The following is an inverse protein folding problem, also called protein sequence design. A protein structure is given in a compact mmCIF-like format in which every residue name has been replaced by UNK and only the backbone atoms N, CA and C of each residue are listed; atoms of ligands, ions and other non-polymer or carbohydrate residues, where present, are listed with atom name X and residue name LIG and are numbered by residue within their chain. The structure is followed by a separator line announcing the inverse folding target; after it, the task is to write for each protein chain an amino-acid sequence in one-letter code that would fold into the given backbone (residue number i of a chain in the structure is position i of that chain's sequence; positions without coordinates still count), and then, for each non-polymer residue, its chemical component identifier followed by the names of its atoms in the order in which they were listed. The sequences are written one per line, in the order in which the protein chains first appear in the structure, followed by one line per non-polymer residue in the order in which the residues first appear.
data_IF_029219299700
#
_entry.id   IF_029219299700
#
_cell.length_a   1.000
_cell.length_b   1.000
_cell.length_c   1.000
_cell.angle_alpha   90.00
_cell.angle_beta   90.00
_cell.angle_gamma   90.00
#
_symmetry.space_group_name_H-M   'P 1'
#
loop_
_entity.id
_entity.type
_entity.pdbx_description
1 polymer ?
#
# COMPACT_ATOMS: atom_id res chain seq x y z
N UNK A 1 -12.33 19.88 -19.49
CA UNK A 1 -11.65 20.86 -18.72
C UNK A 1 -10.47 21.31 -20.04
N UNK A 2 -10.58 22.86 -19.34
CA UNK A 2 -9.48 23.78 -20.18
C UNK A 2 -7.81 23.33 -19.33
N UNK A 3 -7.25 23.05 -20.81
CA UNK A 3 -5.75 22.58 -20.74
C UNK A 3 -4.67 24.17 -20.04
N UNK A 4 -4.96 25.01 -19.86
CA UNK A 4 -4.34 25.86 -19.59
C UNK A 4 -4.31 26.06 -18.17
N UNK A 5 -4.87 25.51 -16.95
CA UNK A 5 -4.42 25.21 -15.39
C UNK A 5 -3.77 24.06 -15.14
N UNK A 6 -2.70 23.65 -14.09
CA UNK A 6 -2.17 23.07 -13.86
C UNK A 6 -3.34 21.74 -13.33
N UNK A 7 -3.08 20.58 -13.30
CA UNK A 7 -3.66 19.74 -12.97
C UNK A 7 -3.10 18.73 -12.03
N UNK A 8 -3.17 18.37 -10.85
CA UNK A 8 -1.95 17.28 -10.19
C UNK A 8 -1.91 15.79 -11.14
N UNK A 9 -0.65 15.39 -11.73
CA UNK A 9 -0.64 14.18 -12.47
C UNK A 9 -1.30 12.96 -11.60
N UNK A 10 -1.43 13.03 -10.58
CA UNK A 10 -1.93 12.26 -9.37
C UNK A 10 -3.40 11.86 -10.03
N UNK A 11 -4.09 12.99 -9.72
CA UNK A 11 -5.67 13.06 -10.78
C UNK A 11 -5.48 12.66 -11.97
N UNK A 12 -5.15 13.43 -12.79
CA UNK A 12 -4.77 13.14 -14.23
C UNK A 12 -4.56 12.02 -14.78
N UNK A 13 -3.91 11.25 -14.37
CA UNK A 13 -3.06 10.15 -14.79
C UNK A 13 -3.14 8.52 -13.79
N UNK A 14 -2.67 8.92 -12.70
CA UNK A 14 -2.35 7.42 -11.91
C UNK A 14 -3.98 6.95 -10.91
N UNK A 15 -4.00 7.98 -9.96
CA UNK A 15 -5.04 7.26 -8.91
C UNK A 15 -6.28 7.19 -9.88
N UNK A 16 -7.10 5.84 -9.49
CA UNK A 16 -8.43 5.26 -9.91
C UNK A 16 -9.47 6.14 -9.33
N UNK A 17 -10.54 6.14 -10.32
CA UNK A 17 -11.57 6.94 -10.19
C UNK A 17 -12.66 6.87 -9.01
N UNK A 18 -12.63 5.80 -8.42
CA UNK A 18 -12.92 5.43 -6.75
C UNK A 18 -12.07 6.46 -6.17
N UNK A 19 -11.09 6.39 -5.72
CA UNK A 19 -10.30 7.25 -4.95
C UNK A 19 -10.45 8.76 -5.25
N UNK A 20 -10.35 9.50 -6.67
CA UNK A 20 -10.64 10.47 -6.67
C UNK A 20 -11.89 10.76 -6.54
N UNK A 21 -12.96 10.15 -6.73
CA UNK A 21 -14.02 10.31 -6.39
C UNK A 21 -14.40 10.65 -4.65
N UNK A 22 -13.77 9.23 -3.95
CA UNK A 22 -13.81 9.17 -2.53
C UNK A 22 -13.34 11.14 -2.06
N UNK A 23 -12.33 11.55 -2.48
CA UNK A 23 -12.03 12.61 -1.87
C UNK A 23 -12.16 14.25 -3.07
N UNK A 24 -13.71 13.63 -3.42
CA UNK A 24 -13.98 14.71 -4.32
C UNK A 24 -15.24 15.82 -3.71
N UNK A 25 -15.12 17.08 -3.72
CA UNK A 25 -16.01 17.77 -3.24
C UNK A 25 -17.45 17.42 -3.13
N UNK A 26 -18.11 16.69 -3.87
CA UNK A 26 -19.19 16.24 -3.96
C UNK A 26 -19.29 14.99 -2.74
N UNK A 27 -18.48 13.76 -2.69
CA UNK A 27 -18.52 13.29 -2.07
C UNK A 27 -18.10 13.67 -0.54
N UNK A 28 -17.47 14.70 -0.04
CA UNK A 28 -17.06 15.58 1.07
C UNK A 28 -18.36 16.04 1.97
N UNK A 29 -18.85 17.03 0.77
CA UNK A 29 -20.09 17.53 1.32
C UNK A 29 -21.49 17.25 1.30
N UNK A 30 -21.58 16.16 0.60
CA UNK A 30 -22.60 14.67 0.70
C UNK A 30 -22.48 14.31 2.26
N UNK A 31 -21.12 13.98 2.71
CA UNK A 31 -20.83 13.42 3.77
C UNK A 31 -21.01 14.41 4.85
N UNK A 32 -20.88 15.75 4.48
CA UNK A 32 -21.40 16.52 5.80
C UNK A 32 -22.45 16.63 5.83
N UNK A 33 -23.67 16.78 4.75
CA UNK A 33 -25.13 16.59 5.06
C UNK A 33 -25.57 15.34 5.26
N UNK A 34 -24.93 13.84 5.31
CA UNK A 34 -25.46 12.76 5.93
C UNK A 34 -25.29 12.88 7.87
N UNK A 35 -23.58 13.98 8.18
CA UNK A 35 -23.49 14.33 9.40
C UNK A 35 -24.84 14.79 10.11
N UNK A 36 -25.13 15.98 9.52
CA UNK A 36 -26.70 16.90 9.52
C UNK A 36 -27.54 16.19 10.01
N UNK A 37 -27.86 15.00 8.71
CA UNK A 37 -29.12 14.23 8.84
C UNK A 37 -28.93 13.35 10.34
N UNK A 38 -27.71 12.82 10.53
CA UNK A 38 -27.30 12.19 11.40
C UNK A 38 -27.70 12.87 12.87
N UNK A 39 -27.02 13.83 13.28
CA UNK A 39 -27.52 14.56 13.92
C UNK A 39 -29.07 15.02 14.25
N UNK A 40 -29.32 15.24 13.31
CA UNK A 40 -31.12 16.02 13.54
C UNK A 40 -32.02 14.66 13.74
N UNK A 41 -31.81 13.71 13.58
CA UNK A 41 -32.25 12.45 13.77
C UNK A 41 -32.00 11.70 14.94
N UNK A 42 -31.16 11.87 15.76
CA UNK A 42 -30.60 11.68 17.07
C UNK A 42 -31.37 12.30 17.73
N UNK A 43 -31.06 13.67 17.45
CA UNK A 43 -32.36 14.80 18.43
C UNK A 43 -33.51 14.59 18.53
N UNK A 44 -33.97 14.27 17.59
CA UNK A 44 -35.67 14.03 17.55
C UNK A 44 -35.36 12.92 18.12
N UNK A 45 -34.81 11.79 17.95
CA UNK A 45 -35.78 10.48 18.65
C UNK A 45 -34.78 10.31 20.46
N UNK A 46 -34.09 11.20 20.59
CA UNK A 46 -33.79 11.95 22.10
C UNK A 46 -34.59 12.95 22.76
N UNK A 47 -35.85 13.23 21.86
CA UNK A 47 -36.57 14.45 22.31
C UNK A 47 -36.73 15.72 22.17
N UNK A 48 -35.76 16.00 21.62
CA UNK A 48 -35.82 17.40 21.35
C UNK A 48 -37.08 18.09 20.24
N UNK A 49 -37.31 19.44 20.66
CA UNK A 49 -38.15 19.94 19.65
C UNK A 49 -37.64 19.89 17.58
N UNK A 50 -37.36 18.97 17.33
CA UNK A 50 -36.87 18.42 16.11
C UNK A 50 -38.16 17.62 15.17
N UNK A 51 -38.64 17.86 14.32
CA UNK A 51 -40.03 16.99 14.00
C UNK A 51 -39.17 15.75 12.64
N UNK A 52 -40.08 14.91 12.54
CA UNK A 52 -39.78 14.09 11.60
C UNK A 52 -39.62 14.43 10.02
N UNK A 53 -40.82 15.35 10.11
CA UNK A 53 -40.90 16.41 8.87
C UNK A 53 -39.74 16.76 8.29
N UNK A 54 -39.18 17.89 9.18
CA UNK A 54 -37.27 17.90 9.37
C UNK A 54 -36.21 17.13 8.72
N UNK A 55 -36.59 15.63 9.81
CA UNK A 55 -35.39 14.93 9.39
C UNK A 55 -36.05 14.45 7.87
N UNK A 56 -37.13 13.98 7.49
CA UNK A 56 -37.01 13.65 6.34
C UNK A 56 -36.60 14.57 4.91
N UNK A 57 -36.84 15.94 5.12
CA UNK A 57 -36.58 17.18 4.15
C UNK A 57 -35.32 16.89 3.76
N UNK A 58 -34.52 17.38 5.22
CA UNK A 58 -33.13 17.18 4.94
C UNK A 58 -32.28 15.79 4.37
N UNK A 59 -33.24 14.58 4.58
CA UNK A 59 -32.89 13.45 3.99
C UNK A 59 -32.60 13.38 2.45
N UNK A 60 -34.18 13.95 1.55
CA UNK A 60 -34.21 13.99 0.67
C UNK A 60 -33.30 14.77 -0.51
N UNK A 61 -32.86 15.99 0.30
CA UNK A 61 -31.73 16.67 -0.13
C UNK A 61 -30.02 16.59 0.05
N UNK A 62 -29.43 15.65 0.23
CA UNK A 62 -28.13 15.58 0.79
C UNK A 62 -27.26 15.06 -0.37
N UNK A 63 -28.05 14.86 -1.50
CA UNK A 63 -26.97 14.99 -2.85
C UNK A 63 -27.28 16.08 -3.55
N UNK A 64 -28.01 16.79 -3.63
CA UNK A 64 -28.36 17.96 -4.51
C UNK A 64 -28.00 19.66 -4.15
N UNK A 65 -26.49 19.71 -4.10
CA UNK A 65 -25.89 20.38 -3.51
C UNK A 65 -25.54 21.87 -4.48
N UNK A 66 -25.89 22.72 -4.28
CA UNK A 66 -26.30 24.45 -4.59
C UNK A 66 -24.78 24.46 -4.63
N UNK A 67 -23.78 24.40 -5.17
CA UNK A 67 -22.32 25.04 -5.36
C UNK A 67 -22.23 26.62 -5.24
N UNK A 68 -22.58 27.34 -6.31
CA UNK A 68 -22.86 28.70 -6.73
C UNK A 68 -23.49 29.28 -5.40
N UNK A 69 -24.64 28.98 -4.91
CA UNK A 69 -24.90 29.54 -3.59
C UNK A 69 -23.87 29.27 -2.36
N UNK A 70 -23.44 28.03 -2.28
CA UNK A 70 -22.66 28.23 -1.24
C UNK A 70 -21.22 28.89 -1.48
N UNK A 71 -20.81 28.71 -2.59
CA UNK A 71 -19.76 30.27 -2.70
C UNK A 71 -20.05 31.47 -2.54
N UNK A 72 -21.25 31.67 -3.35
CA UNK A 72 -21.13 32.89 -3.07
C UNK A 72 -21.33 33.19 -1.87
N UNK A 73 -21.85 32.32 -0.88
CA UNK A 73 -21.97 33.01 0.33
C UNK A 73 -20.94 33.03 1.43
N UNK A 74 -20.17 31.59 0.98
CA UNK A 74 -18.77 31.69 1.66
C UNK A 74 -17.70 33.19 1.71
N UNK A 75 -18.10 33.53 0.27
CA UNK A 75 -17.28 35.00 -0.07
C UNK A 75 -17.72 36.10 0.99
N UNK A 76 -18.79 36.19 1.03
CA UNK A 76 -19.82 37.01 2.09
C UNK A 76 -19.31 36.83 3.41
N UNK A 77 -18.87 34.95 4.01
CA UNK A 77 -19.16 35.13 5.72
C UNK A 77 -17.54 34.46 6.06
N UNK A 78 -16.76 34.61 4.85
CA UNK A 78 -15.40 33.80 4.70
C UNK A 78 -15.11 32.73 5.91
N UNK A 79 -16.51 31.90 5.43
CA UNK A 79 -16.65 30.27 6.70
C UNK A 79 -17.20 29.39 5.92
N UNK A 80 -16.54 28.32 5.30
CA UNK A 80 -16.97 27.16 4.23
C UNK A 80 -18.15 26.12 5.13
N UNK A 81 -18.38 25.44 6.26
CA UNK A 81 -19.21 25.15 7.36
C UNK A 81 -20.22 26.25 6.84
N UNK A 82 -20.27 26.97 7.30
CA UNK A 82 -21.45 28.37 7.35
C UNK A 82 -21.77 28.30 5.92
N UNK A 83 -21.35 28.66 5.21
CA UNK A 83 -21.93 28.28 3.93
C UNK A 83 -22.43 27.60 3.26
N UNK A 84 -22.25 26.02 3.76
CA UNK A 84 -22.66 25.08 3.06
C UNK A 84 -24.02 24.86 4.45
N UNK A 85 -24.30 25.09 5.47
CA UNK A 85 -25.18 25.15 6.32
C UNK A 85 -26.53 26.03 5.43
N UNK A 86 -25.68 27.25 5.11
CA UNK A 86 -27.20 28.18 4.80
C UNK A 86 -27.55 27.53 2.90
N UNK A 87 -26.35 27.19 2.29
CA UNK A 87 -27.11 26.26 1.11
C UNK A 87 -28.10 25.05 1.26
N UNK A 88 -27.68 24.46 2.45
CA UNK A 88 -28.48 23.29 2.93
C UNK A 88 -30.13 23.13 3.30
N UNK A 89 -29.87 24.74 4.65
CA UNK A 89 -30.89 25.30 4.30
C UNK A 89 -32.33 26.15 2.99
N UNK A 90 -31.27 26.20 2.51
CA UNK A 90 -32.37 26.87 1.26
C UNK A 90 -32.80 25.71 0.57
N UNK A 91 -32.63 24.65 0.38
CA UNK A 91 -32.61 22.98 0.22
C UNK A 91 -33.76 22.66 0.71
N UNK A 92 -33.51 22.87 1.86
CA UNK A 92 -34.86 22.15 3.23
C UNK A 92 -34.78 23.36 4.05
N UNK A 93 -35.74 24.14 3.52
CA UNK A 93 -36.38 25.32 4.63
C UNK A 93 -37.13 25.30 5.87
N UNK A 94 -37.91 23.73 6.00
CA UNK A 94 -38.38 23.84 7.15
C UNK A 94 -37.43 23.15 8.49
N UNK A 95 -36.39 22.77 7.97
CA UNK A 95 -35.30 22.22 8.63
C UNK A 95 -34.31 23.39 8.76
N UNK A 96 -34.13 24.38 8.16
CA UNK A 96 -32.79 25.41 7.80
C UNK A 96 -32.78 26.51 9.89
N UNK A 97 -33.81 26.10 10.63
CA UNK A 97 -33.54 26.45 11.98
C UNK A 97 -33.17 25.85 12.76
N UNK A 98 -32.93 24.23 12.94
CA UNK A 98 -32.69 23.24 13.20
C UNK A 98 -31.12 22.71 12.89
N UNK A 99 -30.79 23.06 11.97
CA UNK A 99 -29.28 22.57 11.23
C UNK A 99 -27.89 23.18 12.04
N UNK A 100 -27.41 22.46 12.20
CA UNK A 100 -25.95 22.18 12.79
C UNK A 100 -26.03 22.86 14.30
N UNK A 101 -27.55 22.06 15.33
CA UNK A 101 -27.68 22.66 16.85
C UNK A 101 -26.95 22.00 17.37
N UNK A 102 -26.14 22.95 18.04
CA UNK A 102 -25.28 22.21 19.09
C UNK A 102 -23.71 22.31 18.45
N UNK A 103 -24.04 21.92 17.11
CA UNK A 103 -22.40 21.40 16.77
C UNK A 103 -21.81 22.38 16.21
N UNK A 104 -20.31 22.21 16.05
CA UNK A 104 -19.28 23.10 15.57
C UNK A 104 -18.71 22.59 14.41
N UNK A 105 -17.97 23.85 13.50
CA UNK A 105 -17.33 23.03 12.40
C UNK A 105 -16.48 21.91 12.04
N UNK A 106 -15.93 21.78 13.23
CA UNK A 106 -15.30 19.90 13.54
C UNK A 106 -16.36 18.95 13.55
N UNK A 107 -17.80 19.40 13.94
CA UNK A 107 -18.50 18.03 13.79
C UNK A 107 -18.75 17.27 12.47
N UNK A 108 -18.48 18.51 11.32
CA UNK A 108 -18.66 17.62 10.31
C UNK A 108 -17.45 17.66 9.47
N UNK A 109 -16.84 18.44 9.62
CA UNK A 109 -14.82 18.24 8.84
C UNK A 109 -14.26 17.45 9.57
N UNK A 110 -14.38 16.79 10.88
CA UNK A 110 -13.27 15.60 11.21
C UNK A 110 -14.08 14.64 11.11
N UNK A 111 -15.29 14.58 11.77
CA UNK A 111 -16.19 12.89 11.22
C UNK A 111 -16.05 12.81 9.64
N UNK A 112 -15.85 13.31 8.95
CA UNK A 112 -16.04 13.33 7.35
C UNK A 112 -14.83 13.20 6.84
N UNK A 113 -13.85 13.31 7.72
CA UNK A 113 -12.51 12.87 7.17
C UNK A 113 -12.03 11.46 7.28
N UNK A 114 -13.19 11.01 8.89
CA UNK A 114 -12.43 9.75 9.50
C UNK A 114 -13.49 8.93 8.88
N UNK A 115 -14.50 9.43 8.27
CA UNK A 115 -15.53 8.36 7.35
C UNK A 115 -14.34 8.15 6.04
N UNK A 116 -13.94 9.04 5.61
CA UNK A 116 -13.12 9.10 3.77
C UNK A 116 -12.49 8.61 4.12
N UNK A 117 -11.11 8.34 5.12
CA UNK A 117 -9.87 8.33 5.10
C UNK A 117 -10.45 6.30 5.65
N UNK A 118 -11.59 5.76 6.50
CA UNK A 118 -11.74 4.67 6.94
C UNK A 118 -11.97 3.70 5.06
N UNK A 119 -12.97 4.69 4.84
CA UNK A 119 -13.29 4.00 3.43
C UNK A 119 -11.99 3.67 2.58
N UNK A 120 -11.18 4.86 2.40
CA UNK A 120 -9.82 4.64 1.85
C UNK A 120 -8.88 3.85 1.96
N UNK A 121 -8.87 3.51 3.60
CA UNK A 121 -7.69 2.13 3.91
C UNK A 121 -8.67 1.07 3.39
N UNK A 122 -10.18 0.87 3.91
CA UNK A 122 -10.25 -0.17 3.49
C UNK A 122 -10.60 -0.74 1.95
N UNK A 123 -10.39 0.43 0.76
CA UNK A 123 -10.94 0.32 -1.08
C UNK A 123 -8.54 -0.43 -0.83
N UNK A 124 -7.73 0.32 -0.47
CA UNK A 124 -6.31 0.17 -0.08
C UNK A 124 -5.85 -0.96 0.57
N UNK A 125 -6.54 -2.16 1.16
CA UNK A 125 -6.44 -3.08 2.15
C UNK A 125 -7.52 -3.82 0.74
N UNK A 126 -7.97 -3.94 -0.01
CA UNK A 126 -9.28 -4.82 -1.06
C UNK A 126 -7.64 -4.77 -1.91
N UNK A 127 -7.08 -4.08 -2.42
CA UNK A 127 -5.86 -3.65 -3.55
C UNK A 127 -4.73 -4.36 -2.81
N UNK A 128 -4.11 -4.20 -2.00
CA UNK A 128 -3.21 -5.07 -1.56
C UNK A 128 -3.86 -6.99 -0.96
N UNK A 129 -4.88 -7.22 -0.85
CA UNK A 129 -5.20 -8.56 -1.04
C UNK A 129 -5.20 -9.20 -2.19
N UNK A 130 -5.83 -8.53 -3.20
CA UNK A 130 -5.48 -8.67 -4.92
C UNK A 130 -4.01 -9.05 -5.25
N UNK A 131 -3.50 -8.09 -5.04
CA UNK A 131 -1.69 -8.13 -5.53
C UNK A 131 -1.46 -9.24 -4.78
N UNK A 132 -1.47 -9.83 -3.41
CA UNK A 132 -1.18 -10.63 -2.38
C UNK A 132 -1.54 -12.15 -3.32
N UNK A 133 -2.48 -11.80 -3.84
CA UNK A 133 -3.50 -13.25 -4.47
C UNK A 133 -2.50 -13.62 -6.12
N UNK A 134 -2.11 -12.68 -7.05
CA UNK A 134 -1.25 -12.84 -8.27
C UNK A 134 -0.18 -13.07 -7.18
N UNK A 135 0.49 -12.76 -6.98
CA UNK A 135 2.36 -12.59 -6.06
C UNK A 135 1.85 -14.57 -5.28
N UNK A 136 0.87 -14.62 -4.85
CA UNK A 136 0.58 -16.44 -4.56
C UNK A 136 0.79 -17.40 -5.48
N UNK A 137 -0.12 -17.14 -6.59
CA UNK A 137 0.02 -17.89 -8.07
C UNK A 137 1.06 -17.99 -8.30
N UNK A 138 1.69 -16.69 -8.36
CA UNK A 138 3.83 -16.60 -9.38
C UNK A 138 4.40 -17.43 -8.25
N UNK A 139 4.31 -17.64 -6.96
CA UNK A 139 5.25 -18.03 -6.52
C UNK A 139 4.88 -19.37 -5.80
N UNK A 140 4.00 -19.86 -6.26
CA UNK A 140 3.23 -21.05 -6.43
C UNK A 140 4.01 -21.89 -7.82
N UNK A 141 3.56 -21.29 -8.74
CA UNK A 141 3.90 -21.59 -10.14
C UNK A 141 5.44 -21.87 -10.07
N UNK A 142 6.38 -20.85 -9.68
CA UNK A 142 8.02 -20.96 -9.85
C UNK A 142 8.43 -21.09 -8.27
N UNK A 143 8.15 -22.34 -7.74
CA UNK A 143 8.08 -22.48 -6.27
C UNK A 143 9.52 -23.43 -6.44
N UNK A 144 9.34 -24.65 -7.73
CA UNK A 144 10.69 -25.07 -7.60
C UNK A 144 11.74 -24.50 -8.57
N UNK A 145 11.42 -23.26 -9.38
CA UNK A 145 12.25 -23.12 -10.24
C UNK A 145 13.73 -22.48 -9.38
N UNK A 146 14.90 -23.23 -9.97
CA UNK A 146 16.11 -22.72 -9.23
C UNK A 146 16.32 -21.32 -10.00
N UNK A 147 17.03 -20.70 -8.97
CA UNK A 147 17.80 -19.38 -9.81
C UNK A 147 18.84 -18.94 -8.89
N UNK A 148 19.59 -18.03 -9.36
CA UNK A 148 20.65 -17.59 -8.52
C UNK A 148 20.00 -16.62 -7.67
N UNK A 149 20.62 -16.95 -6.41
CA UNK A 149 20.58 -16.03 -5.05
C UNK A 149 21.56 -15.07 -4.70
N UNK A 150 21.41 -14.21 -4.54
CA UNK A 150 22.41 -12.87 -4.54
C UNK A 150 22.66 -12.32 -2.48
N UNK A 151 23.87 -12.24 -1.93
CA UNK A 151 23.86 -11.57 -1.14
C UNK A 151 24.70 -10.33 -1.37
N UNK A 152 24.70 -9.15 -1.31
CA UNK A 152 25.27 -8.09 -1.36
C UNK A 152 25.78 -7.64 -2.60
N UNK A 153 24.61 -8.08 -3.13
CA UNK A 153 24.30 -8.05 -4.96
C UNK A 153 25.59 -8.87 -6.03
N UNK A 154 25.96 -10.00 -5.00
CA UNK A 154 27.27 -10.95 -5.33
C UNK A 154 26.76 -12.60 -5.35
N UNK A 155 26.91 -13.00 -6.27
CA UNK A 155 26.60 -14.71 -6.73
C UNK A 155 25.95 -15.05 -5.02
N UNK A 156 25.42 -15.98 -4.90
CA UNK A 156 25.76 -16.87 -3.68
C UNK A 156 24.93 -17.79 -3.80
N UNK A 157 23.93 -18.80 -3.09
CA UNK A 157 23.61 -19.79 -3.03
C UNK A 157 22.41 -19.75 -3.81
N UNK A 158 21.99 -20.66 -4.43
CA UNK A 158 20.61 -21.07 -5.21
C UNK A 158 19.37 -20.84 -4.27
N UNK A 159 18.92 -20.23 -5.16
CA UNK A 159 17.18 -20.22 -3.99
C UNK A 159 16.15 -20.85 -5.58
N UNK A 160 15.16 -19.97 -5.21
CA UNK A 160 14.01 -20.52 -6.30
C UNK A 160 13.18 -19.36 -6.70
N UNK A 161 12.69 -19.31 -7.50
CA UNK A 161 12.05 -17.30 -8.23
C UNK A 161 10.50 -17.70 -7.16
N UNK A 162 9.95 -18.73 -6.82
CA UNK A 162 8.92 -18.66 -5.81
C UNK A 162 9.68 -18.19 -4.82
N UNK A 163 10.25 -19.09 -4.18
CA UNK A 163 11.14 -18.58 -2.76
C UNK A 163 11.08 -16.88 -2.84
N UNK A 164 11.92 -16.34 -3.94
CA UNK A 164 12.46 -14.81 -4.00
C UNK A 164 10.77 -14.04 -3.43
N UNK A 165 9.62 -14.75 -4.14
CA UNK A 165 8.13 -14.16 -4.26
C UNK A 165 8.08 -13.65 -3.08
N UNK A 166 8.18 -14.70 -2.30
CA UNK A 166 7.74 -15.07 -0.82
C UNK A 166 8.27 -13.99 -0.02
N UNK A 167 9.46 -13.35 -0.45
CA UNK A 167 10.07 -12.23 0.65
C UNK A 167 9.62 -10.88 0.01
N UNK A 168 8.93 -10.52 -0.91
CA UNK A 168 8.10 -9.62 -1.29
C UNK A 168 6.81 -9.60 -0.75
N UNK A 169 5.77 -10.62 -0.96
CA UNK A 169 4.75 -11.19 -0.41
C UNK A 169 4.77 -10.75 1.62
N UNK A 170 6.26 -11.00 2.31
CA UNK A 170 6.45 -11.25 3.71
C UNK A 170 6.11 -9.76 4.12
N UNK A 171 6.57 -8.49 3.49
CA UNK A 171 6.21 -7.48 3.34
C UNK A 171 4.98 -6.85 3.18
N UNK A 172 4.59 -7.24 2.00
CA UNK A 172 3.08 -6.51 2.15
C UNK A 172 2.25 -7.22 3.18
N UNK A 173 2.30 -8.35 3.70
CA UNK A 173 1.44 -8.70 4.44
C UNK A 173 1.62 -8.27 5.69
N UNK A 174 3.01 -7.89 6.38
CA UNK A 174 3.04 -6.86 7.69
C UNK A 174 1.72 -5.57 7.37
N UNK A 175 2.80 -5.44 5.80
CA UNK A 175 1.52 -3.92 5.59
C UNK A 175 0.09 -4.32 5.98
N UNK A 176 -0.66 -5.29 5.73
CA UNK A 176 -2.13 -5.71 5.70
C UNK A 176 -2.45 -5.69 7.39
N UNK A 177 -1.44 -6.27 7.87
CA UNK A 177 -1.90 -6.47 9.44
C UNK A 177 -1.81 -5.05 10.04
N UNK A 178 -0.60 -4.53 9.68
CA UNK A 178 -0.64 -2.77 10.23
C UNK A 178 -1.86 -1.91 9.59
N UNK A 179 -2.41 -2.36 8.59
CA UNK A 179 -3.99 -1.70 7.87
C UNK A 179 -4.78 -2.50 8.84
N UNK A 180 -5.13 -3.43 9.06
CA UNK A 180 -5.93 -4.31 9.68
C UNK A 180 -6.08 -3.52 11.20
N UNK A 181 -5.11 -3.37 11.71
CA UNK A 181 -4.90 -2.82 13.42
C UNK A 181 -5.50 -1.42 13.07
N UNK A 182 -4.64 -0.55 12.35
CA UNK A 182 -5.64 0.74 12.25
C UNK A 182 -6.92 1.11 11.81
N UNK A 183 -7.06 0.42 11.19
CA UNK A 183 -8.90 0.14 10.75
C UNK A 183 -9.88 -0.43 12.15
N UNK A 184 -9.18 -1.25 12.82
CA UNK A 184 -9.52 -1.29 14.13
C UNK A 184 -9.77 -0.50 14.79
N UNK A 185 -8.84 0.28 15.40
CA UNK A 185 -8.24 1.21 16.15
C UNK A 185 -8.97 2.31 15.44
N UNK A 186 -9.82 2.85 14.40
CA UNK A 186 -10.01 4.03 14.16
C UNK A 186 -11.54 4.05 14.97
N UNK A 187 -11.64 5.60 15.52
CA UNK A 187 -12.56 6.07 16.96
C UNK A 187 -13.36 7.28 15.85
N UNK A 188 -14.43 7.81 16.14
CA UNK A 188 -15.70 8.41 15.54
C UNK A 188 -14.80 9.59 16.74
N UNK A 189 -15.03 11.09 15.87
CA UNK A 189 -14.87 12.33 16.78
C UNK A 189 -16.09 12.27 18.19
N UNK A 190 -17.23 11.92 17.12
CA UNK A 190 -18.50 12.62 17.54
C UNK A 190 -18.72 13.83 17.80
N UNK A 191 -20.19 14.21 18.72
CA UNK A 191 -20.35 16.05 18.71
C UNK A 191 -19.82 16.57 19.84
N UNK A 192 -18.44 16.51 19.77
CA UNK A 192 -17.72 17.58 21.30
C UNK A 192 -17.48 19.11 21.26
N UNK A 193 -18.31 19.55 21.05
CA UNK A 193 -18.60 21.33 20.76
C UNK A 193 -17.26 21.98 20.39
N UNK A 194 -17.53 23.00 20.81
CA UNK A 194 -16.20 24.17 20.85
C UNK A 194 -14.73 23.89 21.22
N UNK A 195 -14.75 23.43 22.48
CA UNK A 195 -13.68 22.78 23.62
C UNK A 195 -13.31 21.42 23.72
N UNK A 196 -14.73 20.68 23.15
CA UNK A 196 -14.44 19.19 23.33
C UNK A 196 -15.46 18.74 25.08
N UNK A 197 -15.98 19.88 25.38
CA UNK A 197 -16.68 20.02 27.02
C UNK A 197 -18.40 19.25 26.60
N UNK A 198 -18.77 19.09 25.34
CA UNK A 198 -20.44 19.50 24.92
C UNK A 198 -21.34 20.46 25.72
N UNK A 199 -20.80 21.22 26.22
CA UNK A 199 -21.30 22.09 26.52
C UNK A 199 -22.87 22.57 26.86
N UNK A 200 -23.11 22.59 24.94
CA UNK A 200 -24.00 23.05 24.34
C UNK A 200 -25.17 22.10 24.20
N UNK A 201 -24.28 20.66 23.95
CA UNK A 201 -25.71 19.35 24.45
C UNK A 201 -25.99 19.34 25.66
N UNK A 202 -25.11 19.74 26.68
CA UNK A 202 -26.06 20.10 27.85
C UNK A 202 -26.60 20.77 28.20
N UNK A 203 -26.43 22.09 27.43
CA UNK A 203 -28.34 22.98 27.95
C UNK A 203 -29.06 22.49 26.75
N UNK A 204 -28.83 22.08 25.21
CA UNK A 204 -30.13 21.06 24.90
C UNK A 204 -30.89 20.15 25.45
N UNK A 205 -30.14 19.28 26.12
CA UNK A 205 -30.57 18.14 27.02
C UNK A 205 -31.44 18.16 28.20
N UNK A 206 -31.19 19.50 29.25
CA UNK A 206 -31.16 19.92 30.65
C UNK A 206 -29.99 19.08 31.44
N UNK A 207 -28.81 19.37 30.69
CA UNK A 207 -28.18 18.45 31.74
C UNK A 207 -28.05 16.52 32.05
N UNK A 208 -28.97 16.09 30.66
CA UNK A 208 -28.89 14.79 30.57
C UNK A 208 -28.03 13.93 29.81
N UNK A 209 -26.37 13.39 30.74
CA UNK A 209 -25.77 12.73 30.17
C UNK A 209 -25.79 12.05 29.38
N UNK A 210 -26.63 10.61 29.49
CA UNK A 210 -26.84 9.85 29.09
C UNK A 210 -27.62 10.21 28.01
N UNK A 211 -28.33 11.15 27.49
CA UNK A 211 -28.78 11.43 26.37
C UNK A 211 -27.57 11.77 25.16
N UNK A 212 -26.49 12.70 26.00
CA UNK A 212 -25.48 12.81 25.12
C UNK A 212 -24.61 11.79 24.74
N UNK A 213 -24.37 11.09 25.54
CA UNK A 213 -23.90 9.28 25.08
C UNK A 213 -24.51 8.77 24.16
N UNK A 214 -25.80 8.68 24.15
CA UNK A 214 -26.20 7.80 23.17
C UNK A 214 -26.87 8.27 22.09
N UNK A 215 -26.66 9.67 21.94
CA UNK A 215 -26.63 10.67 20.05
C UNK A 215 -25.10 10.44 20.26
N UNK A 216 -24.36 10.15 20.59
CA UNK A 216 -22.38 10.03 19.61
C UNK A 216 -22.84 8.82 19.77
N UNK A 217 -23.09 7.92 20.74
CA UNK A 217 -23.64 6.48 19.98
C UNK A 217 -23.92 6.01 18.98
N UNK A 218 -25.07 6.71 18.39
CA UNK A 218 -26.43 6.30 17.47
C UNK A 218 -25.53 7.00 16.50
N UNK A 219 -24.76 7.69 15.97
CA UNK A 219 -24.32 8.96 15.16
C UNK A 219 -23.23 8.17 14.70
N UNK A 220 -22.10 7.79 15.53
CA UNK A 220 -21.48 6.74 15.31
C UNK A 220 -21.61 5.31 14.56
N UNK A 221 -22.09 4.76 15.19
CA UNK A 221 -22.85 3.66 14.74
C UNK A 221 -23.53 3.63 13.34
N UNK A 222 -24.35 4.40 12.97
CA UNK A 222 -24.58 5.42 11.83
C UNK A 222 -23.67 5.03 10.51
N UNK A 223 -22.30 5.51 10.86
CA UNK A 223 -21.21 5.62 10.06
C UNK A 223 -20.68 4.28 10.59
N UNK A 224 -20.67 3.29 10.71
CA UNK A 224 -20.24 2.09 10.93
C UNK A 224 -18.59 2.15 11.99
N UNK A 225 -18.98 3.37 12.97
CA UNK A 225 -17.58 3.16 14.27
C UNK A 225 -18.18 2.36 15.52
N UNK A 226 -17.73 2.20 16.12
CA UNK A 226 -17.99 1.31 17.53
C UNK A 226 -18.19 2.40 18.41
N UNK A 227 -17.46 3.25 18.36
CA UNK A 227 -17.10 4.21 19.70
C UNK A 227 -16.48 5.29 19.17
N UNK A 228 -16.68 6.92 20.22
CA UNK A 228 -16.02 7.77 20.00
C UNK A 228 -14.82 7.61 20.47
N UNK A 229 -14.03 8.66 20.47
CA UNK A 229 -13.12 9.17 21.28
C UNK A 229 -13.65 9.48 22.66
N UNK A 230 -12.84 8.79 24.19
CA UNK A 230 -13.46 9.33 25.47
C UNK A 230 -12.96 10.90 25.76
N UNK A 231 -12.04 11.46 24.98
CA UNK A 231 -11.81 12.92 25.32
C UNK A 231 -10.90 13.54 24.07
N UNK A 232 -11.85 14.84 23.60
CA UNK A 232 -10.90 15.15 22.67
C UNK A 232 -11.38 16.39 22.86
N UNK A 233 -10.56 17.63 22.30
CA UNK A 233 -10.88 19.48 21.89
C UNK A 233 -11.71 18.71 21.05
N UNK A 234 -11.73 19.78 20.34
CA UNK A 234 -12.76 20.90 19.21
C UNK A 234 -12.62 19.49 17.70
N UNK A 235 -11.48 18.82 17.93
CA UNK A 235 -10.41 17.77 16.62
C UNK A 235 -10.14 16.81 17.41
N UNK A 236 -10.20 15.42 16.48
CA UNK A 236 -9.88 14.26 16.52
C UNK A 236 -8.27 14.35 17.28
N UNK A 237 -7.53 13.84 18.04
CA UNK A 237 -6.26 13.81 17.85
C UNK A 237 -5.42 13.43 16.42
N UNK A 238 -4.93 14.64 16.03
CA UNK A 238 -4.20 14.42 14.79
C UNK A 238 -2.80 13.46 14.92
N UNK A 239 -2.73 12.63 15.63
CA UNK A 239 -2.11 11.22 15.48
C UNK A 239 -2.76 10.20 15.10
N UNK A 240 -4.03 10.42 14.53
CA UNK A 240 -4.79 9.74 13.66
C UNK A 240 -3.77 9.52 12.36
N UNK A 241 -4.03 10.96 11.75
CA UNK A 241 -3.66 11.37 10.30
C UNK A 241 -1.82 10.71 10.39
N UNK A 242 -1.40 11.15 11.29
CA UNK A 242 0.24 10.36 11.68
C UNK A 242 0.56 9.23 11.47
N UNK A 243 -0.27 7.94 12.15
CA UNK A 243 -0.82 6.71 11.97
C UNK A 243 -1.19 6.51 10.81
N UNK A 244 -2.45 7.04 9.94
CA UNK A 244 -2.59 6.59 8.55
C UNK A 244 -1.11 6.85 7.52
N UNK A 245 -0.67 8.28 7.40
CA UNK A 245 0.40 8.33 6.21
C UNK A 245 0.95 7.68 6.55
N UNK A 246 1.63 7.34 7.92
CA UNK A 246 2.71 6.38 8.29
C UNK A 246 2.09 4.74 7.86
N UNK A 247 1.15 3.94 7.89
CA UNK A 247 0.59 3.03 7.16
C UNK A 247 0.46 2.99 5.77
N UNK A 248 0.18 4.26 4.59
CA UNK A 248 0.53 4.23 3.33
C UNK A 248 1.98 4.54 3.18
N UNK A 249 2.99 5.06 4.24
CA UNK A 249 4.53 5.02 3.40
C UNK A 249 4.97 3.50 3.53
N UNK A 250 4.65 2.83 4.72
CA UNK A 250 5.06 1.21 4.98
C UNK A 250 4.33 1.13 3.53
N UNK A 251 3.21 0.95 2.93
CA UNK A 251 3.04 0.15 1.71
C UNK A 251 3.79 0.67 0.98
N UNK A 252 4.60 1.60 0.69
CA UNK A 252 5.28 2.61 -0.41
C UNK A 252 6.59 2.09 -0.06
N UNK A 253 6.89 1.66 0.84
CA UNK A 253 8.39 0.84 1.20
C UNK A 253 8.68 -0.59 0.54
N UNK A 254 7.09 -1.40 0.84
CA UNK A 254 7.46 -2.89 0.62
C UNK A 254 7.38 -2.02 -1.43
N UNK A 255 5.98 -2.08 -2.08
CA UNK A 255 6.27 -1.43 -3.44
C UNK A 255 7.65 -1.45 -4.17
N UNK A 256 8.53 -0.45 -3.02
CA UNK A 256 10.03 0.36 -3.67
C UNK A 256 11.11 -1.15 -3.42
N UNK A 257 10.77 -1.66 -3.05
CA UNK A 257 11.74 -2.76 -2.72
C UNK A 257 11.57 -4.26 -3.61
N UNK A 258 10.38 -4.42 -3.54
CA UNK A 258 10.18 -4.75 -4.84
C UNK A 258 10.09 -4.31 -6.34
N UNK A 259 9.99 -3.19 -6.58
CA UNK A 259 10.23 -3.09 -7.61
C UNK A 259 11.28 -2.48 -8.42
N UNK A 260 12.37 -2.42 -6.90
CA UNK A 260 13.91 -2.24 -7.29
C UNK A 260 14.38 -3.81 -7.65
N UNK A 261 14.36 -4.79 -6.85
CA UNK A 261 14.38 -6.04 -7.31
C UNK A 261 14.11 -6.77 -8.46
N UNK A 262 12.60 -5.83 -9.13
CA UNK A 262 12.31 -6.70 -10.37
C UNK A 262 13.37 -5.92 -11.72
N UNK A 263 13.65 -4.63 -10.94
CA UNK A 263 14.37 -3.63 -12.35
C UNK A 263 15.87 -4.29 -12.31
N UNK A 264 16.36 -4.63 -10.98
CA UNK A 264 17.30 -5.28 -11.38
C UNK A 264 17.51 -6.57 -11.97
N UNK A 265 16.85 -7.63 -12.12
CA UNK A 265 16.10 -8.81 -12.26
C UNK A 265 15.85 -8.82 -13.85
N UNK A 266 15.49 -7.75 -14.32
CA UNK A 266 15.01 -7.39 -15.51
C UNK A 266 16.21 -6.15 -16.30
N UNK A 267 17.11 -6.18 -16.00
CA UNK A 267 18.49 -5.72 -16.12
C UNK A 267 19.32 -7.28 -16.67
N UNK A 268 19.37 -7.89 -15.80
CA UNK A 268 19.88 -9.57 -16.21
C UNK A 268 19.11 -10.29 -16.89
N UNK A 269 17.78 -9.75 -17.65
CA UNK A 269 17.15 -10.32 -18.39
C UNK A 269 16.60 -11.84 -17.89
N UNK A 270 16.23 -12.04 -16.39
CA UNK A 270 16.15 -12.89 -15.74
C UNK A 270 13.94 -13.09 -15.61
N UNK A 271 13.93 -11.65 -15.50
CA UNK A 271 12.17 -11.36 -14.91
C UNK A 271 11.97 -10.39 -15.76
N UNK A 272 10.82 -10.22 -16.36
CA UNK A 272 10.17 -8.73 -16.87
C UNK A 272 9.14 -8.57 -16.49
N UNK A 273 8.62 -7.04 -16.35
CA UNK A 273 7.57 -6.55 -16.83
C UNK A 273 6.15 -6.70 -17.51
N UNK A 274 5.12 -6.74 -17.93
CA UNK A 274 4.48 -6.56 -18.71
C UNK A 274 4.63 -5.98 -20.09
N UNK A 275 4.37 -6.39 -20.53
CA UNK A 275 5.06 -5.31 -22.08
C UNK A 275 3.56 -5.82 -22.84
N UNK A 276 3.10 -4.37 -23.23
CA UNK A 276 1.99 -4.26 -24.43
C UNK A 276 2.18 -4.51 -26.18
N UNK A 277 1.71 -5.25 -27.05
CA UNK A 277 2.23 -5.43 -28.25
C UNK A 277 2.59 -3.98 -28.83
N UNK A 278 1.58 -3.33 -28.32
CA UNK A 278 1.38 -1.66 -28.84
C UNK A 278 2.30 -0.38 -28.38
N UNK A 279 2.97 -1.25 -27.31
CA UNK A 279 3.83 -0.23 -26.46
C UNK A 279 5.31 -0.28 -27.16
N UNK A 280 5.68 1.15 -26.70
CA UNK A 280 6.87 2.00 -27.45
C UNK A 280 7.83 1.98 -26.55
N UNK A 281 8.80 0.83 -25.89
CA UNK A 281 9.31 0.80 -25.21
C UNK A 281 10.68 1.89 -25.18
N UNK A 282 11.10 2.46 -26.57
CA UNK A 282 11.92 3.76 -26.70
C UNK A 282 11.77 4.25 -28.20
N UNK A 283 11.97 5.15 -28.03
CA UNK A 283 11.16 6.30 -28.92
C UNK A 283 12.59 6.01 -30.56
N UNK A 284 14.39 5.53 -29.90
CA UNK A 284 15.37 5.09 -30.80
C UNK A 284 15.72 3.62 -30.78
N UNK A 285 15.50 2.93 -29.88
CA UNK A 285 15.87 1.60 -29.87
C UNK A 285 14.43 0.48 -29.86
N UNK A 286 14.35 0.26 -31.37
CA UNK A 286 12.69 -0.25 -30.68
C UNK A 286 12.68 -1.74 -30.14
N UNK A 287 13.86 -2.24 -29.94
CA UNK A 287 13.69 -3.74 -29.10
C UNK A 287 14.14 -3.29 -27.37
N UNK A 288 14.20 -2.17 -27.35
CA UNK A 288 14.18 -1.76 -25.98
C UNK A 288 13.18 -1.97 -24.82
N UNK A 289 13.49 -3.01 -24.06
CA UNK A 289 11.80 -2.93 -23.09
C UNK A 289 12.31 -2.44 -21.76
N UNK A 290 12.05 -1.37 -21.23
CA UNK A 290 12.80 -0.57 -20.11
C UNK A 290 10.97 -1.41 -19.05
N UNK A 291 11.87 -1.15 -17.48
CA UNK A 291 10.58 -1.48 -16.63
C UNK A 291 10.02 0.05 -16.27
N UNK A 292 9.08 0.63 -17.11
CA UNK A 292 8.63 1.78 -16.56
C UNK A 292 7.57 2.15 -15.93
N UNK A 293 7.02 0.77 -15.67
CA UNK A 293 5.76 0.58 -14.67
C UNK A 293 6.58 0.58 -12.94
N UNK A 294 7.44 -0.24 -13.27
CA UNK A 294 8.57 -0.42 -11.63
C UNK A 294 9.35 0.77 -11.69
N UNK A 295 9.56 1.56 -12.41
CA UNK A 295 10.38 2.76 -12.44
C UNK A 295 9.33 3.86 -11.58
N UNK A 296 8.12 3.99 -12.20
CA UNK A 296 6.78 4.69 -11.84
C UNK A 296 6.57 4.43 -10.36
N UNK A 297 6.50 3.50 -10.14
CA UNK A 297 6.35 3.15 -8.51
C UNK A 297 7.24 3.20 -7.74
N UNK A 298 8.77 3.37 -8.13
CA UNK A 298 9.99 3.30 -7.49
C UNK A 298 9.73 5.45 -7.15
N UNK A 299 9.59 6.17 -8.13
CA UNK A 299 9.06 7.39 -8.47
C UNK A 299 7.82 7.89 -7.15
N UNK A 300 6.90 7.37 -7.25
CA UNK A 300 5.73 7.41 -6.30
C UNK A 300 5.78 7.30 -5.02
N UNK A 301 6.48 6.38 -4.54
CA UNK A 301 6.91 5.66 -3.12
C UNK A 301 7.75 6.59 -2.49
N UNK A 302 8.84 7.01 -3.18
CA UNK A 302 9.22 8.23 -2.57
C UNK A 302 8.75 9.38 -2.43
N UNK A 303 7.66 10.40 -3.58
CA UNK A 303 6.82 10.88 -3.25
C UNK A 303 6.35 10.45 -1.80
N UNK A 304 5.43 9.47 -1.63
CA UNK A 304 4.70 9.25 -0.75
C UNK A 304 5.20 9.04 0.56
N UNK A 305 6.46 8.52 0.92
CA UNK A 305 7.35 8.44 1.85
C UNK A 305 7.52 9.87 2.40
N UNK A 306 8.25 10.32 1.44
CA UNK A 306 8.14 11.95 1.86
C UNK A 306 7.05 12.98 2.20
N UNK A 307 5.76 12.81 1.57
CA UNK A 307 4.49 13.57 1.94
C UNK A 307 4.06 12.57 3.37
N UNK A 308 4.24 11.89 3.78
CA UNK A 308 4.03 10.89 5.34
C UNK A 308 4.73 11.58 6.22
N UNK A 309 5.73 12.87 6.11
CA UNK A 309 6.09 13.80 7.03
C UNK A 309 5.39 14.45 7.59
N UNK A 310 4.48 15.44 6.74
CA UNK A 310 3.56 15.97 7.20
C UNK A 310 2.59 16.08 8.22
N UNK A 311 2.12 14.94 8.24
CA UNK A 311 1.09 14.63 9.53
C UNK A 311 1.96 14.43 11.11
N UNK A 312 3.16 13.81 10.92
CA UNK A 312 3.78 13.70 12.48
C UNK A 312 4.17 15.12 12.77
N UNK A 313 4.65 15.86 11.60
CA UNK A 313 5.18 17.48 12.16
C UNK A 313 3.40 18.23 12.41
N UNK A 314 2.31 18.13 11.85
CA UNK A 314 1.28 18.53 12.08
C UNK A 314 1.00 18.39 13.22
N UNK A 315 1.17 16.89 14.29
CA UNK A 315 -0.01 16.66 14.69
C UNK A 315 0.76 17.09 16.63
N UNK A 316 2.59 17.07 15.78
CA UNK A 316 3.12 18.43 17.18
C UNK A 316 2.67 19.50 17.60
N UNK A 317 2.32 20.10 16.81
CA UNK A 317 2.06 21.82 16.69
C UNK A 317 0.35 22.02 17.09
N UNK A 318 0.13 20.84 17.73
CA UNK A 318 -1.60 21.23 17.80
C UNK A 318 -1.62 21.67 19.29
N UNK A 319 -2.00 23.11 19.36
CA UNK A 319 -2.30 23.90 20.66
C UNK A 319 -3.20 23.54 21.11
N UNK A 320 -3.56 22.92 22.64
CA UNK A 320 -4.60 23.39 23.37
C UNK A 320 -5.73 22.72 22.82
N UNK A 321 -7.38 23.01 22.42
CA UNK A 321 -8.18 22.66 22.43
C UNK A 321 -8.18 22.64 20.81
N UNK A 322 -7.53 23.65 19.97
CA UNK A 322 -7.44 23.82 18.43
C UNK A 322 -6.40 24.96 18.35
N UNK A 323 -6.31 24.47 17.29
CA UNK A 323 -5.49 25.35 16.24
C UNK A 323 -5.95 25.05 15.17
N UNK A 324 -5.90 26.05 13.86
CA UNK A 324 -6.43 25.96 12.34
C UNK A 324 -4.61 25.73 11.87
N UNK A 325 -3.91 25.54 12.11
CA UNK A 325 -2.45 25.43 11.71
C UNK A 325 -2.44 23.77 10.74
N UNK A 326 -3.60 22.82 11.12
CA UNK A 326 -3.48 21.90 10.23
C UNK A 326 -4.23 21.65 9.55
N UNK A 327 -5.14 22.53 8.99
CA UNK A 327 -6.20 22.73 8.26
C UNK A 327 -5.64 22.92 6.64
N UNK A 328 -4.91 23.39 6.65
CA UNK A 328 -4.26 23.50 5.00
C UNK A 328 -3.13 22.96 4.69
N UNK A 329 -2.64 22.17 5.47
CA UNK A 329 -1.53 21.11 5.33
C UNK A 329 -2.27 19.64 5.06
N UNK A 330 -3.31 19.54 5.67
CA UNK A 330 -4.14 17.91 5.76
C UNK A 330 -4.73 17.98 4.56
N UNK A 331 -5.56 19.01 4.19
CA UNK A 331 -5.94 19.00 2.80
C UNK A 331 -5.58 18.83 2.07
N UNK A 332 -4.26 18.74 1.95
CA UNK A 332 -2.97 18.40 0.43
C UNK A 332 -2.53 16.84 0.78
N UNK A 333 -1.77 16.65 2.22
CA UNK A 333 -0.83 15.84 2.66
C UNK A 333 -1.98 14.61 2.53
N UNK A 334 -2.90 14.33 3.27
CA UNK A 334 -3.86 13.30 3.67
C UNK A 334 -4.76 12.61 1.90
N UNK A 335 -5.21 13.71 1.12
CA UNK A 335 -6.03 13.46 -0.33
C UNK A 335 -4.87 12.67 -0.77
N UNK A 336 -3.69 13.07 -1.14
CA UNK A 336 -2.54 13.13 -1.88
C UNK A 336 -2.00 11.59 -1.30
N UNK A 337 -1.49 11.82 -0.34
CA UNK A 337 -1.05 10.32 0.28
C UNK A 337 -1.67 8.97 -0.22
N UNK A 338 -3.31 9.17 0.05
CA UNK A 338 -3.97 8.17 -0.48
C UNK A 338 -4.39 7.94 -1.86
N UNK A 339 -4.40 8.79 -2.75
CA UNK A 339 -4.05 9.44 -3.96
C UNK A 339 -2.76 8.35 -4.95
N UNK A 340 -1.63 8.84 -4.39
CA UNK A 340 -0.46 7.90 -4.79
C UNK A 340 -0.32 6.70 -4.13
N UNK A 341 -1.28 6.35 -2.76
CA UNK A 341 -0.91 4.68 -2.64
C UNK A 341 -1.38 3.83 -3.78
N UNK A 342 -2.80 4.43 -3.66
CA UNK A 342 -3.66 3.58 -4.85
C UNK A 342 -3.02 3.96 -6.13
N UNK A 343 -2.60 4.44 -7.04
CA UNK A 343 -1.90 4.50 -8.23
C UNK A 343 -0.64 3.57 -8.14
N UNK A 344 0.31 3.38 -6.59
CA UNK A 344 1.44 2.37 -6.51
C UNK A 344 0.67 1.20 -6.41
N UNK A 345 -0.73 0.92 -6.05
CA UNK A 345 -1.22 -0.61 -6.24
C UNK A 345 -1.83 -1.00 -7.25
N UNK A 346 -2.40 0.10 -7.84
CA UNK A 346 -2.94 -0.26 -9.39
C UNK A 346 -1.64 -0.73 -10.07
N UNK A 347 -0.81 -0.07 -10.57
CA UNK A 347 0.65 -0.60 -10.69
C UNK A 347 0.96 -1.46 -10.83
N UNK A 348 1.18 -1.90 -9.49
CA UNK A 348 1.68 -3.54 -8.86
C UNK A 348 0.68 -4.61 -9.59
N UNK A 349 -0.90 -4.44 -9.85
CA UNK A 349 -1.16 -4.91 -9.58
C UNK A 349 -1.79 -5.48 -11.14
N UNK A 350 -1.13 -4.33 -12.26
CA UNK A 350 -0.75 -4.47 -13.81
C UNK A 350 0.54 -5.29 -13.45
N UNK A 351 1.81 -4.97 -12.96
CA UNK A 351 2.96 -5.62 -13.03
C UNK A 351 2.83 -7.12 -12.41
N UNK A 352 2.23 -7.34 -11.25
CA UNK A 352 2.03 -9.02 -10.97
C UNK A 352 1.46 -10.08 -11.47
N UNK A 353 0.15 -9.37 -12.16
CA UNK A 353 -0.82 -10.48 -13.67
C UNK A 353 -0.07 -10.74 -14.37
N UNK A 354 1.10 -9.70 -15.26
CA UNK A 354 1.81 -9.87 -16.27
C UNK A 354 3.28 -10.60 -16.24
N UNK A 355 3.78 -10.95 -14.72
CA UNK A 355 4.96 -10.79 -14.96
C UNK A 355 6.03 -12.00 -15.24
N UNK A 356 7.02 -11.90 -15.97
CA UNK A 356 7.22 -13.07 -16.94
C UNK A 356 8.77 -13.20 -16.28
N UNK A 357 9.04 -14.27 -16.15
CA UNK A 357 10.38 -15.62 -15.66
C UNK A 357 10.80 -15.86 -17.06
N UNK A 358 11.74 -15.55 -17.68
CA UNK A 358 12.72 -16.12 -18.73
C UNK A 358 13.86 -17.13 -18.31
N UNK A 359 13.02 -18.63 -17.93
CA UNK A 359 13.51 -19.40 -17.14
C UNK A 359 14.81 -19.80 -18.27
N UNK A 360 15.11 -20.02 -19.44
CA UNK A 360 16.25 -20.41 -19.68
C UNK A 360 17.35 -19.22 -19.68
N UNK A 361 17.08 -18.05 -19.35
CA UNK A 361 18.31 -17.16 -18.67
C UNK A 361 18.37 -17.38 -17.57
N UNK A 362 17.90 -17.48 -17.05
CA UNK A 362 17.65 -17.86 -15.14
C UNK A 362 18.44 -19.23 -15.18
N UNK A 363 18.18 -20.61 -16.07
CA UNK A 363 18.96 -21.39 -15.58
C UNK A 363 20.55 -21.24 -16.11
N UNK A 364 20.71 -20.63 -17.56
CA UNK A 364 21.68 -20.29 -17.67
C UNK A 364 22.83 -19.46 -16.92
N UNK A 365 22.52 -18.69 -16.51
CA UNK A 365 23.38 -17.53 -15.25
C UNK A 365 23.05 -18.38 -14.29
N UNK A 366 22.42 -19.33 -13.02
CA UNK A 366 22.84 -19.86 -12.53
C UNK A 366 23.75 -20.92 -12.64
N UNK A 367 23.68 -21.73 -13.75
CA UNK A 367 25.10 -22.38 -14.40
C UNK A 367 26.49 -21.76 -14.49
N UNK A 368 26.48 -20.65 -14.62
CA UNK A 368 27.75 -19.85 -15.01
C UNK A 368 28.34 -19.79 -13.84
N UNK A 369 27.37 -19.33 -12.33
CA UNK A 369 28.43 -19.79 -10.68
C UNK A 369 28.09 -21.16 -10.26
N UNK A 370 27.09 -22.16 -11.00
CA UNK A 370 26.80 -23.74 -9.66
C UNK A 370 28.12 -24.56 -9.13
N UNK A 371 29.02 -24.38 -10.10
CA UNK A 371 30.40 -25.06 -9.77
C UNK A 371 31.20 -24.49 -8.50
N UNK A 372 31.14 -22.86 -8.32
CA UNK A 372 31.58 -22.46 -7.43
C UNK A 372 30.84 -22.91 -5.94
N UNK A 373 29.85 -22.92 -6.17
CA UNK A 373 28.36 -22.93 -4.58
C UNK A 373 28.22 -24.48 -4.67
N UNK A 374 28.66 -25.56 -5.90
CA UNK A 374 28.37 -26.92 -5.09
C UNK A 374 29.72 -27.18 -4.87
N UNK A 375 30.62 -26.38 -4.58
CA UNK A 375 32.61 -27.00 -4.04
C UNK A 375 32.26 -27.51 -2.75
N UNK A 376 31.48 -28.05 -2.13
CA UNK A 376 31.47 -28.28 -0.52
C UNK A 376 30.64 -29.64 -0.90
N UNK A 377 29.91 -30.14 -2.05
CA UNK A 377 29.00 -31.24 -2.27
C UNK A 377 30.33 -32.06 -3.11
N UNK A 378 31.04 -30.99 -3.86
CA UNK A 378 32.43 -31.60 -4.65
C UNK A 378 33.58 -32.39 -4.01
N UNK A 379 33.75 -31.75 -2.87
CA UNK A 379 34.91 -31.96 -1.80
C UNK A 379 34.42 -33.16 -1.57
N UNK A 380 32.90 -33.29 -0.66
CA UNK A 380 32.79 -34.61 0.17
C UNK A 380 32.42 -35.86 -0.66
N UNK A 381 31.85 -35.99 -1.94
CA UNK A 381 32.14 -36.42 -3.22
C UNK A 381 33.42 -37.67 -3.00
N UNK A 382 34.54 -36.24 -3.35
CA UNK A 382 35.80 -36.95 -3.53
C UNK A 382 36.22 -37.28 -1.96
N UNK A 383 36.23 -37.08 -0.70
CA UNK A 383 36.37 -37.46 0.80
C UNK A 383 35.52 -39.04 0.86
N UNK A 384 34.38 -38.96 -0.09
CA UNK A 384 33.71 -40.50 0.25
C UNK A 384 34.48 -41.80 -0.73
N UNK A 385 35.79 -40.79 -1.53
CA UNK A 385 36.94 -41.52 -2.14
C UNK A 385 37.82 -41.73 -1.60
N UNK A 386 38.27 -41.36 -0.37
CA UNK A 386 39.38 -41.35 0.13
C UNK A 386 40.42 -40.02 0.44
N UNK A 387 39.49 -39.21 -0.49
CA UNK A 387 40.64 -37.98 -0.32
C UNK A 387 40.55 -37.36 0.97
N UNK A 388 41.70 -36.53 1.05
CA UNK A 388 42.05 -35.79 2.75
C UNK A 388 41.17 -34.21 2.32
N UNK A 389 40.52 -33.99 2.99
CA UNK A 389 39.24 -33.29 3.44
C UNK A 389 40.31 -31.79 2.84
N UNK A 390 41.11 -31.46 4.25
CA UNK A 390 42.46 -30.45 4.08
C UNK A 390 42.51 -30.07 2.41
N UNK A 391 43.31 -30.65 2.02
CA UNK A 391 43.94 -31.13 0.61
C UNK A 391 43.01 -30.96 -0.40
N UNK A 392 41.57 -31.34 -0.14
CA UNK A 392 40.86 -30.96 -1.27
C UNK A 392 40.61 -29.66 -0.99
N UNK A 393 40.54 -29.15 0.14
CA UNK A 393 39.74 -27.88 0.74
C UNK A 393 40.67 -26.89 -0.22
N UNK A 394 42.14 -27.06 0.03
CA UNK A 394 43.22 -25.76 -0.81
C UNK A 394 43.19 -26.10 -2.18
N UNK A 395 42.93 -27.30 -2.82
CA UNK A 395 42.78 -27.95 -4.18
C UNK A 395 41.29 -26.73 -4.39
N UNK A 396 40.37 -26.82 -4.11
CA UNK A 396 39.07 -25.90 -4.24
C UNK A 396 39.47 -24.65 -4.32
N UNK A 397 39.99 -24.25 -3.34
CA UNK A 397 40.44 -22.94 -3.01
C UNK A 397 40.92 -22.34 -4.44
N UNK A 398 42.18 -22.67 -4.64
CA UNK A 398 43.10 -22.51 -5.51
C UNK A 398 42.66 -22.90 -6.71
N UNK A 399 41.71 -23.48 -7.38
CA UNK A 399 40.92 -23.95 -8.97
C UNK A 399 40.27 -22.59 -8.58
N UNK A 400 39.36 -22.70 -7.28
CA UNK A 400 38.41 -21.72 -7.87
C UNK A 400 38.53 -20.07 -7.71
N UNK A 401 40.02 -19.59 -7.48
CA UNK A 401 40.40 -18.39 -7.99
C UNK A 401 41.18 -18.55 -8.93
N UNK A 402 41.41 -19.17 -9.75
CA UNK A 402 42.32 -19.24 -11.20
C UNK A 402 40.66 -19.46 -11.94
N UNK A 403 39.76 -19.87 -11.80
CA UNK A 403 38.51 -19.59 -12.59
C UNK A 403 38.29 -18.48 -12.79
N UNK A 404 38.15 -18.00 -11.40
CA UNK A 404 37.49 -16.65 -11.26
C UNK A 404 37.99 -15.45 -11.92
N UNK A 405 39.46 -15.75 -11.70
CA UNK A 405 40.34 -14.46 -12.66
C UNK A 405 40.10 -14.71 -14.14
N UNK A 406 40.09 -15.65 -14.10
CA UNK A 406 39.91 -16.26 -16.00
C UNK A 406 38.28 -15.54 -16.26
N UNK A 407 37.57 -15.64 -15.85
CA UNK A 407 35.98 -15.20 -15.77
C UNK A 407 36.01 -14.14 -16.11
N UNK A 408 36.85 -13.02 -15.21
CA UNK A 408 36.95 -11.54 -15.15
C UNK A 408 37.77 -11.56 -16.23
N UNK A 409 38.50 -12.01 -17.30
CA UNK A 409 39.31 -11.55 -18.50
C UNK A 409 38.08 -11.98 -19.67
N UNK A 410 36.62 -12.66 -19.33
CA UNK A 410 35.68 -13.10 -20.33
C UNK A 410 35.83 -14.16 -20.55
N UNK A 411 36.32 -15.14 -20.09
CA UNK A 411 36.18 -16.66 -20.42
C UNK A 411 35.09 -17.26 -19.68
N UNK A 412 34.39 -18.38 -20.36
CA UNK A 412 33.71 -19.43 -19.58
C UNK A 412 34.31 -19.96 -18.48
N UNK A 413 33.61 -20.41 -17.43
CA UNK A 413 33.95 -20.99 -15.96
C UNK A 413 34.26 -22.56 -16.54
N UNK A 414 35.91 -22.59 -16.16
CA UNK A 414 36.57 -23.95 -16.35
C UNK A 414 36.54 -24.49 -14.89
N UNK A 415 35.85 -24.31 -13.74
CA UNK A 415 36.31 -24.85 -12.35
C UNK A 415 36.35 -26.26 -12.69
N UNK A 416 35.35 -26.47 -12.69
CA UNK A 416 34.95 -28.62 -13.54
C UNK A 416 36.03 -29.15 -13.76
N UNK A 417 36.80 -28.36 -14.88
CA UNK A 417 37.70 -28.64 -15.82
C UNK A 417 39.44 -28.97 -15.34
N UNK A 418 39.31 -27.90 -14.33
CA UNK A 418 40.38 -27.68 -13.65
C UNK A 418 40.32 -28.90 -12.42
N UNK A 419 39.18 -28.79 -11.53
CA UNK A 419 38.93 -29.94 -11.08
C UNK A 419 39.15 -31.50 -11.19
N UNK A 420 38.74 -31.74 -12.50
CA UNK A 420 38.99 -32.89 -13.31
C UNK A 420 40.16 -32.89 -13.57
N UNK A 421 40.94 -32.41 -13.94
CA UNK A 421 42.36 -32.38 -14.45
C UNK A 421 43.05 -32.97 -12.98
N UNK A 422 42.90 -32.35 -11.88
CA UNK A 422 43.72 -32.14 -10.62
C UNK A 422 44.01 -33.82 -9.86
N UNK A 423 44.92 -34.25 -9.94
CA UNK A 423 44.83 -36.13 -9.44
C UNK A 423 44.74 -36.07 -8.46
N UNK A 424 44.82 -35.20 -7.52
CA UNK A 424 44.23 -35.18 -5.55
C UNK A 424 42.64 -35.18 -5.33
N UNK A 425 42.13 -34.41 -6.97
CA UNK A 425 40.55 -34.48 -6.66
C UNK A 425 39.66 -35.56 -6.74
N UNK A 426 40.59 -36.68 -7.67
CA UNK A 426 40.20 -38.24 -8.24
C UNK A 426 38.61 -38.33 -8.51
N UNK A 427 38.06 -37.29 -9.56
CA UNK A 427 36.31 -37.81 -9.89
C UNK A 427 36.71 -36.78 -11.25
N UNK A 428 36.17 -37.72 -12.41
CA UNK A 428 36.39 -37.79 -13.85
C UNK A 428 35.01 -36.71 -14.22
N UNK A 429 35.63 -35.48 -15.17
CA UNK A 429 34.47 -34.60 -15.68
C UNK A 429 32.95 -34.94 -15.47
N UNK A 430 32.64 -36.13 -16.17
CA UNK A 430 31.06 -36.37 -16.35
C UNK A 430 30.84 -36.67 -14.59
N UNK A 431 31.67 -36.71 -13.99
CA UNK A 431 31.26 -37.41 -12.80
C UNK A 431 30.70 -36.30 -11.77
N UNK A 432 31.93 -35.16 -11.75
CA UNK A 432 31.18 -33.54 -12.14
C UNK A 432 30.12 -33.41 -12.05
N UNK A 433 29.81 -32.99 -13.48
CA UNK A 433 28.74 -32.95 -14.40
C UNK A 433 27.22 -32.99 -13.69
N UNK A 434 27.42 -34.61 -13.10
CA UNK A 434 26.14 -35.45 -12.65
C UNK A 434 25.69 -34.61 -11.43
N UNK A 435 26.76 -33.98 -11.25
CA UNK A 435 26.56 -33.48 -9.43
C UNK A 435 26.04 -31.74 -9.62
N UNK A 436 26.23 -31.60 -10.81
CA UNK A 436 25.58 -29.95 -11.52
C UNK A 436 23.93 -29.82 -11.61
N UNK A 437 23.22 -30.41 -11.00
CA UNK A 437 21.93 -30.33 -10.49
C UNK A 437 20.94 -29.64 -9.94
N UNK A 438 21.22 -28.47 -10.16
CA UNK A 438 20.59 -26.66 -9.47
C UNK A 438 19.22 -27.00 -8.21
N UNK A 439 18.57 -27.75 -8.43
CA UNK A 439 17.49 -28.45 -7.85
C UNK A 439 18.34 -29.43 -5.81
N UNK A 440 19.12 -29.76 -6.52
CA UNK A 440 20.38 -30.42 -5.08
C UNK A 440 20.60 -29.35 -4.34
N UNK A 441 20.58 -28.08 -4.51
CA UNK A 441 21.28 -27.05 -3.96
C UNK A 441 20.42 -25.65 -3.22
N UNK A 442 18.96 -25.89 -3.91
CA UNK A 442 17.79 -25.19 -3.41
C UNK A 442 17.56 -25.15 -1.96
N UNK A 443 17.60 -26.56 -1.13
CA UNK A 443 17.21 -26.28 0.03
C UNK A 443 16.05 -26.48 0.30
N UNK A 444 15.35 -26.11 1.23
CA UNK A 444 13.82 -26.37 1.24
C UNK A 444 12.40 -25.35 0.98
N UNK A 445 13.31 -24.54 -0.32
CA UNK A 445 13.05 -23.42 -0.86
C UNK A 445 11.28 -23.73 -1.16
N UNK A 446 10.96 -25.02 -2.03
CA UNK A 446 9.30 -25.32 -2.78
C UNK A 446 8.76 -25.64 -1.13
N UNK A 447 9.40 -26.02 -0.04
CA UNK A 447 8.08 -26.29 1.55
C UNK A 447 8.16 -25.20 1.87
N UNK A 448 9.26 -24.21 1.81
CA UNK A 448 9.16 -23.00 2.92
C UNK A 448 7.82 -22.27 1.78
N UNK A 449 7.94 -22.35 0.51
CA UNK A 449 6.58 -21.32 -0.11
C UNK A 449 5.52 -22.13 -0.01
N UNK A 450 5.27 -23.44 -0.02
CA UNK A 450 3.95 -24.20 0.52
C UNK A 450 3.64 -23.76 2.02
N UNK A 451 4.30 -23.74 2.79
CA UNK A 451 3.95 -23.56 4.33
C UNK A 451 3.63 -22.07 4.14
N UNK A 452 4.09 -20.71 3.95
CA UNK A 452 3.85 -19.68 3.59
C UNK A 452 2.86 -19.32 3.18
N UNK A 453 2.46 -20.04 2.06
CA UNK A 453 1.01 -19.63 1.52
C UNK A 453 -0.14 -20.92 2.02
N UNK A 454 0.23 -21.33 2.36
CA UNK A 454 -0.83 -22.12 3.54
C UNK A 454 -1.19 -21.32 4.48
N UNK A 455 -0.17 -20.82 5.14
CA UNK A 455 -0.30 -19.42 6.47
C UNK A 455 -1.37 -18.68 5.77
N UNK A 456 -1.07 -18.19 4.78
CA UNK A 456 -1.38 -17.07 4.15
C UNK A 456 -2.82 -16.97 3.88
N UNK A 457 -3.48 -18.37 3.39
CA UNK A 457 -4.40 -18.72 2.69
C UNK A 457 -6.25 -17.98 3.07
N UNK A 458 -5.87 -17.98 4.92
CA UNK A 458 -7.20 -17.20 5.36
C UNK A 458 -7.37 -15.91 4.54
N UNK A 459 -6.26 -15.46 4.64
CA UNK A 459 -6.45 -13.51 4.00
C UNK A 459 -6.73 -13.71 2.88
N UNK A 460 -5.98 -15.01 2.03
CA UNK A 460 -6.10 -14.70 0.31
C UNK A 460 -7.71 -14.93 -0.06
N UNK A 461 -8.22 -15.81 0.85
CA UNK A 461 -9.51 -16.27 0.79
C UNK A 461 -10.30 -15.11 0.49
N UNK A 462 -10.36 -13.78 1.14
CA UNK A 462 -10.71 -12.57 1.23
C UNK A 462 -10.50 -11.65 0.14
N UNK A 463 -9.30 -11.77 -0.99
CA UNK A 463 -9.10 -11.16 -2.31
C UNK A 463 -10.13 -11.27 -3.35
N UNK A 464 -10.74 -10.16 -3.58
CA UNK A 464 -11.14 -9.43 -4.50
C UNK A 464 -10.57 -9.38 -6.26
N UNK A 465 -11.13 -9.66 -7.35
CA UNK A 465 -10.42 -9.36 -8.19
C UNK A 465 -10.50 -7.86 -8.37
N UNK A 466 -9.40 -7.00 -8.44
CA UNK A 466 -9.27 -5.79 -8.36
C UNK A 466 -8.91 -5.04 -9.88
N UNK A 467 -9.52 -4.35 -10.26
CA UNK A 467 -9.30 -3.48 -11.95
C UNK A 467 -8.00 -3.18 -12.16
N UNK A 468 -7.37 -3.98 -12.63
CA UNK A 468 -5.58 -3.65 -13.11
C UNK A 468 -5.47 -2.65 -14.22
N UNK A 469 -6.31 -2.36 -14.73
CA UNK A 469 -6.24 -1.27 -15.80
C UNK A 469 -5.77 -0.48 -15.89
N UNK A 470 -4.64 0.30 -16.35
CA UNK A 470 -3.93 1.14 -16.37
C UNK A 470 -4.07 2.37 -17.83
N UNK A 471 -4.65 3.49 -17.43
CA UNK A 471 -4.62 4.27 -18.97
C UNK A 471 -3.31 5.10 -18.34
N UNK A 472 -2.54 4.34 -19.08
CA UNK A 472 -1.42 5.81 -19.11
C UNK A 472 -0.97 6.64 -20.48
#
# INVERSE_FOLDING_TARGET
MANDVYTSPLASRYASPYMLHLFSPDSRFQTWRRLWVALARAQHQLGLPITARQVQELEAHVTDIDYEVAAAREREVRHDVMAHVYAYGKAAPSAAGILHLGATSCYVTDNADLILYRDGLRYLRGQLLSLLADLAAFARRYAAVPTLGYTHYQPAQPVTVGKRATLWMQDFLSDVEELDALLSGLKFLGCRGTTGTEASFMDLFDGDEEKIDEMNRRIAAEFGFSECFPVCGQTYPRKVDSRILSCLSSIAQSAYRMAGDIRLLQHDRQLEEPFEDSQIGSSAMAYKRNPMRCERICSLSRYLMADAMNAPMTASVQWLERTLDDSANRRIALPEGFLCADAILRLWQNVASGLRVNETVVDRTLREYLPFMATENLMMEAVKRGGDRQQLHEVIRRHSMAATARMKEGHPCDLLDRLAADPAFGLTRPELEALMDPRRYIGRCPQQVARFLERCQPLLAQAQTADGAITL
#
